data_IF_505953343762
#
_entry.id   IF_505953343762
#
_cell.length_a   1.000
_cell.length_b   1.000
_cell.length_c   1.000
_cell.angle_alpha   90.00
_cell.angle_beta   90.00
_cell.angle_gamma   90.00
#
_symmetry.space_group_name_H-M   'P 1'
#
loop_
_entity.id
_entity.type
_entity.pdbx_description
1 polymer ?
#
# COMPACT_ATOMS: atom_id res chain seq x y z
N UNK A 1 1.46 37.62 19.32
CA UNK A 1 1.46 35.69 19.80
C UNK A 1 0.03 36.26 19.58
N UNK A 2 -0.69 35.43 18.86
CA UNK A 2 -2.22 35.01 18.72
C UNK A 2 -2.14 35.42 17.46
N UNK A 3 -2.74 33.91 16.89
CA UNK A 3 -2.98 33.69 15.92
C UNK A 3 -3.37 32.32 15.36
N UNK A 4 -4.29 31.63 16.05
CA UNK A 4 -5.19 30.56 15.66
C UNK A 4 -5.80 30.71 15.07
N UNK A 5 -5.99 29.82 13.71
CA UNK A 5 -7.22 29.32 13.48
C UNK A 5 -7.34 28.51 12.56
N UNK A 6 -7.40 26.79 12.56
CA UNK A 6 -7.86 25.57 11.64
C UNK A 6 -8.60 26.74 10.46
N UNK A 7 -8.07 26.10 9.45
CA UNK A 7 -8.63 26.05 8.46
C UNK A 7 -9.32 24.76 8.01
N UNK A 8 -10.19 24.48 8.54
CA UNK A 8 -11.41 23.43 8.46
C UNK A 8 -11.96 23.42 6.93
N UNK A 9 -10.97 23.00 5.92
CA UNK A 9 -11.74 23.06 4.68
C UNK A 9 -12.53 21.81 4.67
N UNK A 10 -13.66 22.67 3.85
CA UNK A 10 -15.25 22.01 3.72
C UNK A 10 -15.01 20.52 3.34
N UNK A 11 -15.29 19.64 3.74
CA UNK A 11 -15.37 18.27 3.02
C UNK A 11 -17.06 18.33 2.06
N UNK A 12 -16.48 18.54 1.31
CA UNK A 12 -17.41 18.31 0.46
C UNK A 12 -18.07 17.01 -0.64
N UNK A 13 -18.42 16.26 0.41
CA UNK A 13 -19.84 15.51 -0.09
C UNK A 13 -19.44 14.49 -1.77
N UNK A 14 -18.17 13.95 -1.75
CA UNK A 14 -17.76 12.90 -2.92
C UNK A 14 -17.76 11.77 -2.16
N UNK A 15 -18.66 10.73 -2.30
CA UNK A 15 -18.47 9.35 -1.68
C UNK A 15 -17.27 9.08 -1.80
N UNK A 16 -16.64 8.72 -0.40
CA UNK A 16 -15.79 8.30 -0.19
C UNK A 16 -15.31 7.05 -0.40
N UNK A 17 -14.27 6.84 -1.81
CA UNK A 17 -13.86 5.60 -1.92
C UNK A 17 -12.67 5.45 -0.44
N UNK A 18 -13.38 4.21 0.19
CA UNK A 18 -12.39 4.08 1.26
C UNK A 18 -11.30 3.27 0.85
N UNK A 19 -9.97 3.78 1.17
CA UNK A 19 -8.36 3.68 0.75
C UNK A 19 -8.90 1.84 0.78
N UNK A 20 -8.24 1.22 -0.03
CA UNK A 20 -8.20 -0.25 -0.25
C UNK A 20 -6.54 -0.59 -0.05
N UNK A 21 -5.87 -1.09 0.76
CA UNK A 21 -4.71 -1.75 0.57
C UNK A 21 -4.73 -3.40 0.46
N UNK A 22 -4.42 -4.06 -0.76
CA UNK A 22 -5.39 -5.53 -1.11
C UNK A 22 -3.38 -5.93 -1.18
N UNK A 23 -3.32 -7.26 -0.06
CA UNK A 23 -2.11 -7.84 -0.26
C UNK A 23 -2.49 -9.38 -0.05
N UNK A 24 -1.75 -9.91 -1.33
CA UNK A 24 -2.08 -11.16 -1.75
C UNK A 24 -0.62 -11.68 -1.13
N UNK A 25 -0.68 -13.07 -0.75
CA UNK A 25 0.41 -13.53 -0.41
C UNK A 25 0.66 -15.40 -0.42
N UNK A 26 1.59 -16.07 -1.55
CA UNK A 26 1.85 -17.49 -1.34
C UNK A 26 3.03 -17.59 -1.05
N UNK A 27 2.87 -18.79 -0.30
CA UNK A 27 4.01 -19.23 -0.05
C UNK A 27 3.94 -21.23 -0.08
N UNK A 28 5.07 -21.29 -0.24
CA UNK A 28 5.25 -23.00 0.21
C UNK A 28 5.77 -23.10 1.32
N UNK A 29 6.44 -24.43 1.96
CA UNK A 29 6.93 -24.75 3.43
C UNK A 29 8.42 -23.94 3.67
N UNK A 30 9.55 -23.22 2.90
CA UNK A 30 10.57 -23.03 2.52
C UNK A 30 10.17 -21.49 1.92
N UNK A 31 9.97 -20.93 1.11
CA UNK A 31 9.41 -19.53 0.74
C UNK A 31 8.52 -18.95 0.46
N UNK A 32 8.62 -17.84 1.02
CA UNK A 32 7.80 -16.60 0.74
C UNK A 32 7.53 -15.43 -0.32
N UNK A 33 6.65 -15.51 -1.49
CA UNK A 33 6.01 -14.16 -1.57
C UNK A 33 5.02 -13.31 -1.77
N UNK A 34 4.93 -12.09 -1.64
CA UNK A 34 3.91 -11.16 -1.24
C UNK A 34 3.72 -10.07 -2.23
N UNK A 35 2.75 -9.31 -2.58
CA UNK A 35 2.69 -8.41 -3.12
C UNK A 35 1.30 -7.78 -2.97
N UNK A 36 1.56 -6.14 -2.88
CA UNK A 36 0.54 -5.24 -2.44
C UNK A 36 0.23 -4.57 -3.70
N UNK A 37 -1.11 -3.75 -3.38
CA UNK A 37 -2.00 -3.08 -4.40
C UNK A 37 -2.47 -2.07 -3.74
N UNK A 38 -2.24 -0.74 -3.87
CA UNK A 38 -3.06 0.26 -2.84
C UNK A 38 -3.85 0.71 -3.81
N UNK A 39 -4.93 1.07 -4.08
CA UNK A 39 -5.90 1.20 -4.21
C UNK A 39 -6.26 2.81 -5.10
N UNK A 40 -5.58 3.81 -4.53
CA UNK A 40 -5.22 4.93 -3.96
C UNK A 40 -4.27 5.54 -4.44
N UNK A 41 -3.51 5.08 -4.66
CA UNK A 41 -2.10 4.98 -4.96
C UNK A 41 -1.70 4.60 -6.80
N UNK A 42 -2.49 3.52 -6.55
CA UNK A 42 -2.57 2.35 -8.48
C UNK A 42 -0.71 2.26 -8.18
N UNK A 43 0.32 1.99 -7.00
CA UNK A 43 1.15 1.31 -6.88
C UNK A 43 1.11 -0.22 -6.53
N UNK A 44 1.61 -0.77 -6.88
CA UNK A 44 1.59 -1.92 -7.21
C UNK A 44 3.15 -2.36 -6.40
N UNK A 45 3.35 -2.77 -5.12
CA UNK A 45 4.59 -3.34 -4.16
C UNK A 45 4.60 -4.60 -3.94
N UNK A 46 6.18 -5.18 -4.16
CA UNK A 46 5.93 -6.82 -3.72
C UNK A 46 7.24 -7.04 -2.89
N UNK A 47 7.12 -7.56 -2.37
CA UNK A 47 8.50 -8.23 -1.53
C UNK A 47 9.09 -9.30 -2.42
N UNK A 48 10.72 -9.17 -2.57
CA UNK A 48 11.51 -10.43 -3.48
C UNK A 48 11.26 -12.07 -2.59
N UNK A 49 10.96 -12.95 -3.08
CA UNK A 49 11.10 -14.27 -2.27
C UNK A 49 12.05 -14.38 -1.33
N UNK A 50 11.98 -14.93 -0.09
CA UNK A 50 12.80 -15.15 0.54
C UNK A 50 12.36 -16.38 1.83
N UNK A 51 13.42 -16.89 1.86
CA UNK A 51 13.25 -18.21 2.86
C UNK A 51 12.49 -18.10 3.99
N UNK A 52 11.61 -18.95 4.36
CA UNK A 52 10.64 -19.41 5.41
C UNK A 52 11.00 -20.57 6.34
N UNK A 53 10.73 -20.56 7.74
CA UNK A 53 11.25 -21.34 8.74
C UNK A 53 10.21 -21.94 8.65
N UNK A 54 9.16 -21.95 8.40
CA UNK A 54 7.42 -22.24 8.57
C UNK A 54 7.25 -21.61 9.89
N UNK A 55 8.03 -20.57 10.41
CA UNK A 55 7.31 -19.71 11.71
C UNK A 55 6.79 -18.64 11.06
N UNK A 56 5.33 -18.35 12.17
CA UNK A 56 4.69 -17.41 11.77
C UNK A 56 5.15 -15.54 11.42
N UNK A 57 6.31 -15.56 12.16
CA UNK A 57 7.40 -14.24 12.33
C UNK A 57 7.35 -13.53 11.09
N UNK A 58 7.70 -13.80 10.11
CA UNK A 58 7.93 -13.30 8.11
C UNK A 58 6.64 -12.99 7.93
N UNK A 59 5.44 -13.69 8.18
CA UNK A 59 4.00 -13.25 8.19
C UNK A 59 3.47 -11.91 8.78
N UNK A 60 4.06 -11.93 10.01
CA UNK A 60 3.48 -10.66 10.97
C UNK A 60 4.63 -9.28 10.75
N UNK A 61 5.75 -9.44 10.23
CA UNK A 61 6.21 -8.60 9.54
C UNK A 61 5.73 -7.69 8.07
N UNK A 62 5.75 -8.89 7.27
CA UNK A 62 4.87 -8.06 5.72
C UNK A 62 3.43 -7.65 6.33
N UNK A 63 3.03 -8.03 7.29
CA UNK A 63 1.38 -7.30 7.58
C UNK A 63 1.75 -6.11 7.72
N UNK A 64 2.74 -5.88 8.62
CA UNK A 64 2.67 -4.67 9.32
C UNK A 64 3.88 -3.73 8.28
N UNK A 65 4.41 -3.84 6.96
CA UNK A 65 4.92 -3.64 6.24
C UNK A 65 4.29 -2.89 5.29
N UNK A 66 2.85 -3.68 5.13
CA UNK A 66 2.13 -3.48 3.78
C UNK A 66 0.81 -2.91 4.48
N UNK A 67 0.94 -3.16 5.93
CA UNK A 67 -0.83 -2.60 6.82
C UNK A 67 -1.84 -2.92 5.79
N UNK A 68 -2.34 -3.71 5.11
CA UNK A 68 -3.59 -4.17 4.74
C UNK A 68 -5.02 -4.34 5.24
N UNK A 69 -5.98 -3.55 4.00
CA UNK A 69 -6.65 -3.84 4.96
C UNK A 69 -8.18 -5.24 4.18
N UNK A 70 -6.93 -5.98 3.41
CA UNK A 70 -7.73 -6.78 2.60
C UNK A 70 -6.02 -7.49 2.21
N UNK A 71 -6.49 -9.00 2.76
CA UNK A 71 -5.78 -10.27 2.60
C UNK A 71 -6.03 -11.13 1.60
N UNK A 72 -5.23 -11.43 0.59
CA UNK A 72 -5.55 -12.69 0.07
C UNK A 72 -4.60 -13.75 -0.19
N UNK A 73 -5.41 -15.06 0.22
CA UNK A 73 -4.24 -16.38 0.65
C UNK A 73 -4.87 -17.55 0.07
N UNK A 74 -4.09 -18.34 -0.22
CA UNK A 74 -4.50 -19.70 -0.32
C UNK A 74 -4.62 -20.29 0.96
N UNK A 75 -5.64 -21.85 0.89
CA UNK A 75 -5.94 -22.32 2.42
C UNK A 75 -5.14 -22.77 3.09
N UNK A 76 -3.56 -23.04 2.51
CA UNK A 76 -2.45 -23.00 3.43
C UNK A 76 -2.00 -22.21 4.11
N UNK A 77 -1.94 -21.03 3.69
CA UNK A 77 -1.83 -20.28 3.88
C UNK A 77 -2.65 -19.16 5.10
N UNK A 78 -3.92 -19.70 5.04
CA UNK A 78 -5.44 -19.39 5.92
C UNK A 78 -5.30 -20.39 7.12
N UNK A 79 -4.75 -21.50 6.69
CA UNK A 79 -4.58 -22.12 8.18
C UNK A 79 -3.28 -22.12 8.86
N UNK A 80 -2.47 -21.32 8.50
CA UNK A 80 -0.81 -20.82 8.86
C UNK A 80 -1.10 -19.58 9.63
N UNK A 81 -1.79 -19.03 9.54
CA UNK A 81 -2.48 -17.69 10.12
C UNK A 81 -3.06 -17.61 11.16
N UNK A 82 -3.98 -18.63 11.36
CA UNK A 82 -5.60 -18.90 12.10
C UNK A 82 -4.74 -18.96 13.58
N UNK A 83 -3.74 -19.05 13.96
CA UNK A 83 -3.25 -19.11 15.18
C UNK A 83 -2.87 -17.48 15.57
N UNK A 84 -2.79 -16.45 14.87
CA UNK A 84 -2.40 -15.17 15.23
C UNK A 84 -3.59 -14.30 14.33
N UNK A 85 -4.35 -15.00 13.58
CA UNK A 85 -5.58 -14.27 13.26
C UNK A 85 -6.12 -13.37 13.63
N UNK A 86 -6.91 -13.85 15.12
CA UNK A 86 -7.63 -13.07 15.83
C UNK A 86 -6.48 -11.90 16.28
N UNK A 87 -5.86 -12.04 16.12
CA UNK A 87 -4.42 -10.53 16.80
C UNK A 87 -4.86 -9.83 15.30
N UNK A 88 -4.57 -10.47 14.35
CA UNK A 88 -4.21 -9.73 12.93
C UNK A 88 -5.89 -9.17 12.36
N UNK A 89 -7.00 -10.20 13.06
CA UNK A 89 -8.71 -9.69 12.47
C UNK A 89 -8.68 -8.53 12.63
N UNK A 90 -8.30 -7.10 13.47
CA UNK A 90 -8.34 -6.52 13.97
C UNK A 90 -8.42 -4.80 12.69
N UNK A 91 -9.53 -5.62 11.70
CA UNK A 91 -9.48 -4.43 10.94
C UNK A 91 -9.19 -5.54 9.22
N UNK A 92 -8.30 -6.41 9.27
CA UNK A 92 -8.39 -7.07 7.92
C UNK A 92 -9.06 -8.21 7.18
N UNK A 93 -10.13 -7.81 6.46
CA UNK A 93 -10.55 -8.89 5.63
C UNK A 93 -9.82 -9.96 4.88
N UNK A 94 -10.30 -10.75 5.08
CA UNK A 94 -9.40 -12.33 4.51
C UNK A 94 -10.58 -12.84 3.60
N UNK A 95 -9.68 -13.13 1.88
CA UNK A 95 -10.44 -13.47 1.48
C UNK A 95 -9.36 -14.89 0.48
N UNK A 96 -9.95 -16.03 1.15
CA UNK A 96 -8.99 -17.21 0.50
C UNK A 96 -9.50 -17.87 -0.57
N UNK A 97 -8.64 -17.80 -1.40
CA UNK A 97 -8.92 -18.28 -3.03
C UNK A 97 -8.48 -19.39 -3.09
N UNK A 98 -9.30 -20.04 -4.47
CA UNK A 98 -8.73 -21.82 -4.73
C UNK A 98 -6.83 -21.67 -5.29
N UNK A 99 -6.40 -22.74 -4.87
CA UNK A 99 -4.76 -22.66 -5.40
C UNK A 99 -4.60 -23.14 -6.98
N UNK A 100 -5.95 -22.82 -7.87
CA UNK A 100 -6.05 -22.12 -9.10
C UNK A 100 -5.13 -21.08 -9.56
N UNK A 101 -5.36 -20.06 -8.86
CA UNK A 101 -5.15 -18.76 -9.20
C UNK A 101 -3.58 -18.19 -8.93
N UNK A 102 -2.91 -19.29 -8.03
CA UNK A 102 -1.74 -19.53 -7.68
C UNK A 102 -0.66 -20.38 -8.78
N UNK A 103 -1.39 -20.58 -9.40
CA UNK A 103 -0.51 -21.44 -10.83
C UNK A 103 -0.03 -20.69 -11.43
N UNK A 104 1.66 -21.07 -11.60
CA UNK A 104 2.89 -20.47 -13.25
C UNK A 104 1.77 -20.50 -14.17
N UNK A 105 0.66 -20.85 -14.52
CA UNK A 105 -0.07 -20.61 -15.86
C UNK A 105 -0.67 -19.68 -16.09
N UNK A 106 -1.11 -19.03 -14.90
CA UNK A 106 -2.54 -17.97 -14.86
C UNK A 106 -1.53 -16.55 -14.93
N UNK A 107 -0.49 -16.19 -15.26
CA UNK A 107 0.24 -15.04 -15.19
C UNK A 107 0.00 -14.43 -16.64
N UNK A 108 0.50 -15.26 -17.63
CA UNK A 108 0.21 -15.08 -19.11
C UNK A 108 -1.47 -14.44 -19.30
N UNK A 109 -2.01 -15.03 -18.56
CA UNK A 109 -3.64 -14.99 -18.94
C UNK A 109 -4.27 -13.75 -18.08
N UNK A 110 -3.49 -13.63 -17.03
CA UNK A 110 -4.26 -12.28 -16.66
C UNK A 110 -3.64 -11.29 -17.09
N UNK A 111 -2.29 -11.06 -17.25
CA UNK A 111 -1.81 -9.76 -17.92
C UNK A 111 -2.60 -9.35 -19.06
N UNK A 112 -3.40 -10.25 -19.86
CA UNK A 112 -4.07 -9.37 -21.13
C UNK A 112 -4.80 -8.87 -20.35
N UNK A 113 -5.86 -8.96 -19.08
CA UNK A 113 -6.58 -7.90 -18.90
C UNK A 113 -6.72 -6.61 -17.86
N UNK A 114 -5.35 -6.28 -17.81
CA UNK A 114 -4.84 -5.32 -17.29
C UNK A 114 -3.99 -4.15 -18.31
N UNK A 115 -4.10 -2.61 -18.19
CA UNK A 115 -3.39 -1.68 -17.89
C UNK A 115 -2.30 -1.22 -17.11
N UNK A 116 -1.38 -2.04 -17.83
CA UNK A 116 -0.28 -1.23 -16.94
C UNK A 116 0.54 -0.11 -17.56
N UNK A 117 -0.22 1.56 -17.47
CA UNK A 117 0.68 2.57 -17.81
C UNK A 117 1.96 2.47 -17.56
N UNK A 118 2.60 1.83 -16.95
CA UNK A 118 4.15 1.23 -16.53
C UNK A 118 4.60 1.09 -18.29
N UNK A 119 4.00 0.10 -18.58
CA UNK A 119 4.31 -0.73 -19.98
C UNK A 119 4.17 0.58 -21.34
N UNK A 120 4.26 0.69 -22.28
CA UNK A 120 4.28 1.80 -23.22
C UNK A 120 3.11 1.27 -24.28
N UNK A 121 1.57 1.74 -24.33
CA UNK A 121 0.18 1.54 -25.17
C UNK A 121 0.86 1.18 -26.44
N UNK A 122 1.05 0.04 -26.87
CA UNK A 122 1.05 -0.70 -28.13
C UNK A 122 1.93 -1.54 -28.09
N UNK A 123 2.65 -1.87 -26.82
CA UNK A 123 3.46 -2.95 -26.60
C UNK A 123 3.03 -4.61 -26.91
N UNK A 124 3.45 -5.51 -27.98
CA UNK A 124 2.77 -7.05 -28.04
C UNK A 124 2.97 -7.43 -26.89
N UNK A 125 2.31 -8.73 -26.90
CA UNK A 125 2.01 -9.10 -25.61
C UNK A 125 2.93 -9.93 -24.79
N UNK A 126 4.08 -10.19 -25.08
CA UNK A 126 5.19 -11.57 -25.19
C UNK A 126 6.34 -9.90 -24.72
N UNK A 127 5.84 -8.83 -25.11
CA UNK A 127 6.86 -7.77 -24.82
C UNK A 127 6.45 -6.67 -23.42
N UNK A 128 4.42 -7.12 -23.11
CA UNK A 128 4.28 -6.51 -22.02
C UNK A 128 4.55 -7.88 -21.17
N UNK A 129 4.69 -8.83 -20.93
CA UNK A 129 4.94 -9.93 -20.07
C UNK A 129 6.69 -10.12 -19.90
N UNK A 130 7.22 -9.56 -21.14
CA UNK A 130 9.10 -9.36 -20.80
C UNK A 130 9.06 -7.99 -19.99
N UNK A 131 8.61 -7.10 -20.25
CA UNK A 131 8.73 -5.64 -19.42
C UNK A 131 8.28 -5.79 -17.87
N UNK A 132 6.82 -6.71 -17.47
CA UNK A 132 6.94 -7.21 -16.53
C UNK A 132 7.58 -7.85 -16.15
N UNK A 133 8.14 -8.73 -15.81
CA UNK A 133 9.00 -10.24 -15.60
C UNK A 133 10.86 -9.48 -15.34
N UNK A 134 11.22 -8.03 -15.98
CA UNK A 134 12.16 -7.51 -16.27
C UNK A 134 12.01 -6.58 -14.88
N UNK A 135 11.02 -6.33 -14.00
CA UNK A 135 10.63 -5.61 -12.72
C UNK A 135 10.91 -6.53 -11.55
N UNK A 136 10.82 -8.00 -11.98
CA UNK A 136 11.20 -9.03 -10.77
C UNK A 136 12.63 -10.02 -10.93
N UNK A 137 13.51 -10.25 -9.97
CA UNK A 137 14.15 -10.74 -9.76
C UNK A 137 13.90 -12.14 -9.90
N UNK A 138 15.32 -13.21 -11.01
CA UNK A 138 14.86 -14.20 -12.00
C UNK A 138 14.01 -15.28 -10.87
N UNK A 139 14.01 -15.80 -9.98
CA UNK A 139 13.65 -16.48 -8.83
C UNK A 139 12.61 -16.19 -8.20
N UNK A 140 11.65 -15.24 -8.68
CA UNK A 140 10.50 -15.49 -7.97
C UNK A 140 9.13 -15.71 -7.93
N UNK A 141 9.29 -17.22 -7.96
CA UNK A 141 7.82 -17.93 -8.31
C UNK A 141 6.43 -17.52 -7.45
N UNK A 142 7.09 -17.33 -6.28
CA UNK A 142 6.01 -17.02 -4.89
C UNK A 142 5.21 -15.84 -5.47
N UNK A 143 6.16 -15.17 -5.80
CA UNK A 143 5.83 -13.30 -5.57
C UNK A 143 5.27 -13.04 -6.89
N UNK A 144 5.53 -13.79 -8.25
CA UNK A 144 4.46 -13.96 -9.37
C UNK A 144 3.43 -14.71 -9.56
N UNK A 145 3.21 -16.07 -8.41
CA UNK A 145 2.40 -16.61 -8.09
C UNK A 145 1.19 -15.73 -7.17
N UNK A 146 1.52 -14.75 -6.27
CA UNK A 146 0.99 -13.72 -5.39
C UNK A 146 0.50 -12.36 -6.37
N UNK A 147 1.20 -12.12 -7.70
CA UNK A 147 0.87 -11.02 -8.31
C UNK A 147 -0.86 -11.55 -9.40
N UNK A 148 0.02 -13.12 -9.97
CA UNK A 148 -1.23 -13.82 -10.86
C UNK A 148 -2.59 -13.64 -10.04
N UNK A 149 -2.66 -14.25 -8.51
CA UNK A 149 -3.65 -14.36 -7.84
C UNK A 149 -4.68 -12.70 -7.74
N UNK A 150 -3.39 -11.86 -7.28
CA UNK A 150 -4.02 -10.53 -7.07
C UNK A 150 -4.89 -9.86 -8.43
N UNK A 151 -4.41 -9.45 -9.00
CA UNK A 151 -4.74 -9.10 -10.42
C UNK A 151 -5.83 -9.96 -11.03
N UNK A 152 -6.04 -11.65 -10.68
CA UNK A 152 -7.32 -11.93 -11.03
C UNK A 152 -8.14 -11.75 -9.90
N UNK A 153 -8.12 -11.20 -8.94
CA UNK A 153 -8.93 -10.84 -7.84
C UNK A 153 -9.60 -9.36 -7.94
N UNK A 154 -8.30 -8.71 -8.76
CA UNK A 154 -8.49 -7.26 -8.94
C UNK A 154 -9.51 -7.03 -10.69
N UNK A 155 -9.64 -8.16 -11.21
CA UNK A 155 -10.11 -8.16 -12.82
C UNK A 155 -11.45 -8.47 -12.47
N UNK A 156 -12.20 -8.96 -11.15
CA UNK A 156 -13.43 -9.55 -10.84
C UNK A 156 -14.18 -8.69 -10.02
N UNK A 157 -12.90 -7.87 -9.24
CA UNK A 157 -13.92 -6.51 -8.33
C UNK A 157 -14.41 -5.62 -9.14
N UNK A 158 -13.79 -4.79 -10.06
CA UNK A 158 -14.07 -3.96 -11.09
C UNK A 158 -15.07 -4.40 -12.24
N UNK A 159 -16.27 -3.42 -12.14
CA UNK A 159 -17.16 -3.92 -13.38
C UNK A 159 -16.25 -3.34 -14.78
N UNK A 160 -16.69 -4.34 -15.86
CA UNK A 160 -15.66 -4.27 -17.00
C UNK A 160 -16.85 -2.55 -17.31
N UNK A 161 -16.41 -1.66 -17.65
CA UNK A 161 -16.60 -0.31 -18.35
C UNK A 161 -17.49 -0.67 -19.59
N UNK A 162 -18.33 -0.99 -19.90
CA UNK A 162 -19.06 -1.06 -20.91
C UNK A 162 -18.56 -0.07 -22.28
N UNK A 163 -18.11 1.00 -21.54
CA UNK A 163 -18.11 1.89 -23.24
C UNK A 163 -16.97 1.23 -23.93
N UNK A 164 -16.86 0.24 -24.41
CA UNK A 164 -16.53 -0.19 -25.65
C UNK A 164 -14.94 0.11 -25.99
N UNK A 165 -13.49 0.89 -25.15
CA UNK A 165 -12.74 1.19 -25.65
C UNK A 165 -11.44 1.37 -24.54
N UNK A 166 -11.83 0.61 -23.25
CA UNK A 166 -10.73 0.88 -22.25
C UNK A 166 -11.26 -0.46 -21.53
N UNK A 167 -10.19 -1.48 -21.84
CA UNK A 167 -10.32 -3.31 -21.20
C UNK A 167 -9.64 -3.54 -20.32
N UNK A 168 -9.17 -2.45 -19.20
CA UNK A 168 -8.59 -2.66 -18.25
C UNK A 168 -9.59 -2.12 -17.22
N UNK A 169 -9.61 -3.33 -16.03
CA UNK A 169 -10.19 -3.57 -14.57
C UNK A 169 -9.86 -2.68 -13.93
N UNK A 170 -8.73 -1.84 -13.61
CA UNK A 170 -7.99 -1.46 -12.86
C UNK A 170 -6.11 -0.91 -13.50
N UNK A 171 -5.67 0.21 -12.60
CA UNK A 171 -4.65 0.90 -13.57
C UNK A 171 -3.42 0.60 -12.37
N UNK A 172 -1.94 0.29 -13.08
CA UNK A 172 -1.07 0.47 -12.06
C UNK A 172 0.28 1.43 -12.96
N UNK A 173 0.46 2.44 -12.08
CA UNK A 173 1.24 3.56 -12.37
C UNK A 173 2.60 3.38 -12.32
N UNK A 174 2.91 2.78 -11.02
CA UNK A 174 4.38 2.32 -10.71
C UNK A 174 4.45 0.43 -10.11
N UNK A 175 5.55 -0.03 -10.10
CA UNK A 175 5.70 -1.16 -9.52
C UNK A 175 7.01 -1.00 -8.75
N UNK A 176 7.12 -1.06 -7.11
CA UNK A 176 7.82 -1.07 -6.38
C UNK A 176 8.36 -1.95 -5.49
N UNK A 177 9.34 -2.30 -5.45
CA UNK A 177 10.39 -3.43 -4.48
C UNK A 177 10.80 -3.07 -3.34
N UNK A 178 9.93 -3.49 -2.35
CA UNK A 178 10.39 -3.07 -0.72
C UNK A 178 11.28 -4.04 -0.28
N UNK A 179 12.35 -3.90 0.31
CA UNK A 179 13.17 -4.69 1.35
C UNK A 179 12.66 -4.19 2.29
N UNK A 180 12.70 -5.34 3.33
CA UNK A 180 12.28 -5.50 4.81
C UNK A 180 13.71 -5.26 5.40
N UNK A 181 14.55 -5.70 4.67
CA UNK A 181 15.91 -5.66 5.43
C UNK A 181 16.26 -3.94 5.43
N UNK A 182 15.89 -3.06 4.62
CA UNK A 182 16.03 -1.65 4.41
C UNK A 182 14.94 -1.07 5.32
N UNK A 183 13.70 -2.02 6.14
CA UNK A 183 13.25 -0.68 6.83
C UNK A 183 13.55 -1.35 8.41
N UNK A 184 13.19 -0.05 9.00
CA UNK A 184 12.85 -0.42 10.74
C UNK A 184 11.55 -1.47 10.75
N UNK A 185 11.49 -2.55 11.13
CA UNK A 185 9.95 -2.90 11.71
C UNK A 185 9.64 -2.36 13.01
N UNK A 186 8.70 -1.67 13.41
CA UNK A 186 7.80 -1.42 14.44
C UNK A 186 6.04 -1.76 14.46
N UNK A 187 6.15 -2.80 15.08
CA UNK A 187 4.80 -3.28 15.41
C UNK A 187 4.03 -2.75 16.13
N UNK A 188 2.49 -3.21 16.20
CA UNK A 188 1.56 -2.30 16.29
C UNK A 188 1.50 -1.69 18.30
N UNK A 189 2.51 -2.26 18.87
CA UNK A 189 2.31 -1.95 20.16
C UNK A 189 3.73 -0.72 20.29
N UNK A 190 4.70 -1.04 19.64
CA UNK A 190 6.03 0.04 19.26
C UNK A 190 5.50 1.41 18.81
N UNK A 191 4.39 1.17 17.80
CA UNK A 191 3.70 2.77 17.12
C UNK A 191 2.20 3.39 18.22
N UNK A 192 1.99 2.65 19.03
CA UNK A 192 1.37 2.91 20.20
C UNK A 192 1.96 3.63 21.05
N UNK A 193 2.95 2.82 21.43
CA UNK A 193 3.54 3.39 23.12
C UNK A 193 4.61 4.81 22.20
N UNK A 194 5.10 4.96 21.27
CA UNK A 194 5.50 6.24 20.94
C UNK A 194 4.57 7.02 20.25
N UNK A 195 3.19 6.72 19.87
CA UNK A 195 2.17 7.86 19.79
C UNK A 195 2.52 8.20 18.52
N UNK A 196 3.01 7.37 17.53
CA UNK A 196 3.54 7.59 15.90
C UNK A 196 2.09 8.11 15.62
N UNK A 197 0.79 7.47 15.73
CA UNK A 197 -0.62 8.19 15.04
C UNK A 197 -1.62 8.35 15.96
N UNK A 198 -1.36 7.81 17.22
CA UNK A 198 -2.04 8.44 18.34
C UNK A 198 -2.97 6.80 18.68
N UNK A 199 -3.72 6.56 19.65
CA UNK A 199 -4.32 5.56 20.69
C UNK A 199 -5.52 5.15 19.48
N UNK A 200 -6.00 5.73 18.47
CA UNK A 200 -7.20 5.79 17.98
C UNK A 200 -6.72 5.45 16.18
N UNK A 201 -5.73 5.63 15.54
CA UNK A 201 -5.20 5.67 14.32
C UNK A 201 -5.58 4.24 13.94
N UNK A 202 -5.47 3.43 14.50
CA UNK A 202 -5.57 1.67 14.32
C UNK A 202 -6.80 2.05 13.59
N UNK A 203 -7.87 2.70 14.08
CA UNK A 203 -9.19 2.10 13.43
C UNK A 203 -9.77 2.72 11.97
N UNK A 204 -9.40 1.71 11.27
CA UNK A 204 -10.34 2.25 9.83
C UNK A 204 -11.68 3.03 9.95
N UNK A 205 -11.46 4.28 8.78
CA UNK A 205 -12.82 5.06 9.24
C UNK A 205 -14.12 4.72 9.34
N UNK A 206 -14.19 3.36 8.80
CA UNK A 206 -15.84 2.39 8.67
C UNK A 206 -16.20 2.49 10.10
N UNK A 207 -15.35 3.35 11.00
CA UNK A 207 -16.11 2.98 12.77
C UNK A 207 -16.12 4.25 13.34
N UNK A 208 -15.68 5.21 12.43
CA UNK A 208 -15.53 6.15 12.69
C UNK A 208 -16.79 7.09 12.94
N UNK A 209 -18.14 6.89 12.50
CA UNK A 209 -19.17 7.43 12.34
C UNK A 209 -20.35 6.66 13.18
N UNK A 210 -20.21 6.96 14.76
CA UNK A 210 -21.59 7.64 15.58
C UNK A 210 -21.25 7.94 16.61
N UNK A 211 -20.17 7.28 17.74
CA UNK A 211 -20.37 7.61 19.26
C UNK A 211 -18.44 8.28 19.80
N UNK A 212 -17.77 8.48 19.26
CA UNK A 212 -16.05 8.86 19.93
C UNK A 212 -15.77 10.57 19.50
N UNK A 213 -16.56 11.32 18.72
CA UNK A 213 -16.13 12.64 18.41
C UNK A 213 -15.48 13.57 19.47
N UNK A 214 -15.35 13.37 21.00
CA UNK A 214 -15.17 14.04 21.81
C UNK A 214 -14.03 13.52 22.37
N UNK A 215 -13.26 12.75 22.51
CA UNK A 215 -11.38 11.90 23.44
C UNK A 215 -10.50 12.67 22.51
N UNK A 216 -10.80 12.26 20.33
CA UNK A 216 -9.39 12.41 20.10
C UNK A 216 -9.07 13.59 19.67
N UNK A 217 -9.71 14.20 19.89
CA UNK A 217 -9.17 15.85 19.66
C UNK A 217 -7.71 16.33 19.84
N UNK A 218 -7.22 16.03 21.15
CA UNK A 218 -6.37 16.25 22.17
C UNK A 218 -5.19 15.61 22.09
N UNK A 219 -4.96 14.33 21.81
CA UNK A 219 -3.89 13.34 21.75
C UNK A 219 -2.86 14.10 20.47
N UNK A 220 -2.12 14.19 20.43
CA UNK A 220 -0.43 14.94 20.04
C UNK A 220 0.12 13.86 19.81
N UNK A 221 -0.64 13.25 18.35
CA UNK A 221 0.20 12.40 17.83
C UNK A 221 1.86 12.65 16.82
N UNK A 222 2.76 12.40 16.81
CA UNK A 222 4.11 12.37 16.06
C UNK A 222 3.76 12.31 14.42
N UNK A 223 2.53 11.51 14.02
CA UNK A 223 1.79 12.15 12.82
C UNK A 223 0.98 12.93 12.41
N UNK A 224 0.43 13.56 13.46
CA UNK A 224 0.01 15.12 13.35
C UNK A 224 0.59 16.22 13.50
N UNK A 225 1.68 15.74 14.01
CA UNK A 225 3.18 17.28 14.56
C UNK A 225 3.78 17.33 12.98
N UNK A 226 3.77 16.12 12.29
CA UNK A 226 5.09 16.22 10.90
C UNK A 226 3.38 16.66 9.55
N UNK A 227 2.55 15.82 9.87
CA UNK A 227 1.10 15.75 8.48
C UNK A 227 0.99 17.74 8.09
N UNK A 228 1.50 18.10 7.77
CA UNK A 228 1.24 19.30 6.70
C UNK A 228 1.38 19.18 5.46
N UNK A 229 0.78 18.10 4.86
CA UNK A 229 0.94 17.65 3.92
C UNK A 229 -0.69 17.99 3.49
N UNK A 230 -0.69 18.89 1.91
CA UNK A 230 -1.97 19.31 0.83
C UNK A 230 -2.85 18.16 0.66
N UNK A 231 -1.91 16.98 -0.13
CA UNK A 231 -2.43 16.00 -1.10
C UNK A 231 -3.08 15.02 -0.28
N UNK A 232 -4.37 13.93 -0.14
CA UNK A 232 -4.31 12.66 0.29
C UNK A 232 -3.15 12.01 0.34
N UNK A 233 -2.89 11.82 -1.36
CA UNK A 233 -1.39 10.95 -1.24
C UNK A 233 -0.27 11.44 -0.73
N UNK A 234 0.05 12.66 -0.62
CA UNK A 234 0.78 12.68 0.35
C UNK A 234 0.80 12.40 1.48
N UNK A 235 -0.35 12.76 2.58
CA UNK A 235 -0.54 12.03 3.66
C UNK A 235 -0.28 10.30 3.58
N UNK A 236 -0.81 10.15 3.29
CA UNK A 236 -0.34 8.29 2.78
C UNK A 236 1.29 7.65 2.74
N UNK A 237 1.75 8.86 2.25
CA UNK A 237 3.08 8.34 1.75
C UNK A 237 4.03 8.56 2.96
N UNK A 238 3.38 9.78 3.61
CA UNK A 238 3.83 9.93 5.36
C UNK A 238 3.67 9.11 5.89
N UNK A 239 2.33 8.56 5.91
CA UNK A 239 1.90 7.49 6.80
C UNK A 239 2.89 6.22 6.34
N UNK A 240 3.05 5.75 5.46
CA UNK A 240 3.88 5.06 5.12
C UNK A 240 5.32 4.77 5.92
N UNK A 241 5.79 6.01 5.39
CA UNK A 241 7.22 6.38 5.83
C UNK A 241 7.55 6.47 7.48
N UNK A 242 6.41 6.92 7.96
CA UNK A 242 5.87 6.47 9.68
C UNK A 242 5.92 5.36 10.20
N UNK A 243 5.43 4.20 9.73
CA UNK A 243 5.38 3.14 9.24
C UNK A 243 6.40 2.53 9.47
N UNK A 244 6.94 2.04 8.64
CA UNK A 244 8.18 1.28 7.77
C UNK A 244 9.82 2.61 7.86
N UNK A 245 10.22 3.00 9.05
CA UNK A 245 11.47 3.72 8.82
C UNK A 245 12.24 3.09 7.86
N UNK A 246 12.91 4.01 6.41
CA UNK A 246 14.19 3.77 5.75
C UNK A 246 15.36 3.07 7.00
N UNK A 247 16.32 2.20 6.77
CA UNK A 247 17.38 2.27 7.16
C UNK A 247 18.32 2.41 6.17
N UNK A 248 18.26 2.78 5.08
CA UNK A 248 18.51 3.26 3.61
C UNK A 248 19.17 4.10 3.48
N UNK A 249 20.81 4.87 4.53
CA UNK A 249 21.21 5.77 3.99
C UNK A 249 21.38 7.03 3.14
N UNK A 250 21.51 6.07 2.06
CA UNK A 250 21.40 7.08 0.61
C UNK A 250 19.98 7.18 0.35
N UNK A 251 18.59 6.61 0.77
CA UNK A 251 17.36 7.10 0.80
C UNK A 251 17.20 8.25 1.64
N UNK A 252 18.22 7.79 2.90
CA UNK A 252 17.55 9.15 3.92
C UNK A 252 17.88 10.17 3.72
N UNK A 253 19.72 10.54 3.43
CA UNK A 253 20.56 11.74 2.21
C UNK A 253 19.66 12.07 1.74
N UNK A 254 18.82 11.31 0.85
CA UNK A 254 17.99 12.34 -0.46
C UNK A 254 16.90 12.94 -0.40
N UNK A 255 16.51 12.48 0.89
CA UNK A 255 15.36 12.98 1.72
C UNK A 255 15.59 13.89 2.52
N UNK A 256 17.09 13.66 3.40
CA UNK A 256 17.01 15.21 3.64
C UNK A 256 17.89 16.57 3.31
N UNK A 257 18.45 15.94 1.81
CA UNK A 257 18.81 17.22 1.22
C UNK A 257 17.78 17.74 0.46
N UNK A 258 16.32 17.03 -0.05
CA UNK A 258 15.46 17.59 -0.59
C UNK A 258 14.89 18.68 0.46
N UNK A 259 14.32 17.93 1.85
CA UNK A 259 13.99 18.78 2.94
C UNK A 259 14.83 20.57 3.10
N UNK A 260 16.10 20.27 3.12
CA UNK A 260 17.04 21.34 3.58
C UNK A 260 16.83 22.08 2.47
N UNK A 261 16.66 21.58 0.70
CA UNK A 261 16.66 22.40 -0.50
C UNK A 261 15.40 24.02 -0.04
N UNK A 262 14.28 23.01 0.13
CA UNK A 262 12.63 23.45 0.27
C UNK A 262 12.90 24.37 1.88
N UNK A 263 13.27 23.96 2.56
CA UNK A 263 13.85 24.97 3.75
C UNK A 263 13.96 26.36 3.62
N UNK A 264 15.30 26.12 2.71
CA UNK A 264 16.16 27.41 2.28
C UNK A 264 15.63 28.19 1.20
N UNK A 265 14.68 27.81 0.39
CA UNK A 265 13.86 28.37 -0.68
C UNK A 265 11.99 28.73 -0.35
N UNK A 266 12.00 29.69 0.82
CA UNK A 266 10.61 29.86 1.28
C UNK A 266 9.84 30.12 -0.14
N UNK A 267 9.87 30.82 -0.86
CA UNK A 267 9.17 31.40 -2.17
C UNK A 267 8.63 29.71 -3.28
N UNK A 268 9.68 29.21 -3.46
CA UNK A 268 9.69 27.88 -3.98
C UNK A 268 8.83 26.94 -2.94
N UNK A 269 9.19 26.43 -1.83
CA UNK A 269 8.10 26.24 -0.98
C UNK A 269 6.09 26.55 -0.87
N UNK A 270 6.20 27.92 -0.73
CA UNK A 270 4.78 28.86 -0.97
C UNK A 270 4.21 28.62 -2.35
N UNK A 271 4.88 28.67 -3.45
CA UNK A 271 4.90 28.34 -4.67
C UNK A 271 4.58 26.50 -5.23
N UNK A 272 4.94 25.99 -4.57
CA UNK A 272 4.38 24.68 -5.14
C UNK A 272 3.60 23.99 -3.87
N UNK A 273 3.06 24.53 -2.63
CA UNK A 273 2.26 24.59 -1.85
C UNK A 273 0.74 24.57 -2.80
N UNK A 274 0.64 26.19 -3.03
CA UNK A 274 -0.30 26.83 -3.79
C UNK A 274 -0.60 25.84 -5.62
N UNK A 275 -0.20 24.63 -6.02
CA UNK A 275 0.21 24.15 -7.22
C UNK A 275 -0.19 22.86 -6.73
N UNK A 276 0.21 22.15 -6.02
CA UNK A 276 -0.05 21.00 -5.13
C UNK A 276 -1.70 21.44 -4.47
N UNK A 277 -2.68 21.99 -3.88
CA UNK A 277 -3.85 22.34 -3.50
C UNK A 277 -4.83 22.51 -4.90
N UNK A 278 -4.46 22.58 -6.01
CA UNK A 278 -4.74 22.42 -7.07
C UNK A 278 -4.97 21.04 -7.91
N UNK A 279 -3.92 20.44 -7.69
CA UNK A 279 -4.23 18.60 -7.90
C UNK A 279 -5.19 18.34 -7.72
N UNK A 280 -6.15 18.00 -8.03
CA UNK A 280 -7.29 17.07 -7.52
C UNK A 280 -6.80 15.44 -7.23
N UNK A 281 -7.54 14.72 -6.55
CA UNK A 281 -7.18 13.38 -6.70
C UNK A 281 -6.28 12.82 -7.78
N UNK A 282 -5.83 12.23 -8.00
CA UNK A 282 -4.97 11.30 -8.81
C UNK A 282 -5.18 10.09 -8.61
N UNK A 283 -5.81 8.61 -9.12
CA UNK A 283 -5.56 7.52 -8.73
C UNK A 283 -4.31 7.10 -9.03
#
# INVERSE_FOLDING_TARGET
MDGLLCAAESDVGEERLEREVILCISATQQVIGAVGYDTESCILSYIPEFESDGHYEPFSKILSLFNPNILLCSEFISSLLAPIMDDIKRGIKVHVLSNRYFANDQLASTLYSVNLSVIAGGANEEAKERTLLSYFPPTCGQTLKSFSALFSFLSKKEPVCQLGFLRASFTVLDIQMLKPEQMIYMDERCLRNLQVFGQFHQFHESWKMKNMRFAAEDETSVFKIFSVCITRAGKYTLEQWMRTPSRDLKCLNERLTAVECLVKAPDLTKSLRTILRNIGHLP
#
